data_IF_918159126639
#
_entry.id   IF_918159126639
#
_cell.length_a   1.000
_cell.length_b   1.000
_cell.length_c   1.000
_cell.angle_alpha   90.00
_cell.angle_beta   90.00
_cell.angle_gamma   90.00
#
_symmetry.space_group_name_H-M   'P 1'
#
loop_
_entity.id
_entity.type
_entity.pdbx_description
1 polymer ?
#
# COMPACT_ATOMS: atom_id res chain seq x y z
N UNK A 1 12.52 -53.37 -28.33
CA UNK A 1 11.50 -52.65 -27.09
C UNK A 1 10.25 -53.13 -27.64
N UNK A 2 9.50 -54.09 -26.68
CA UNK A 2 8.24 -54.64 -26.92
C UNK A 2 6.78 -53.74 -26.43
N UNK A 3 6.13 -53.54 -27.91
CA UNK A 3 5.20 -52.86 -27.43
C UNK A 3 4.04 -53.79 -26.96
N UNK A 4 3.10 -53.44 -25.85
CA UNK A 4 1.98 -54.50 -25.77
C UNK A 4 0.91 -53.84 -27.06
N UNK A 5 0.18 -54.87 -27.01
CA UNK A 5 -1.00 -54.93 -27.97
C UNK A 5 -2.04 -54.01 -28.06
N UNK A 6 -2.70 -53.57 -26.96
CA UNK A 6 -3.08 -51.64 -26.83
C UNK A 6 -2.63 -50.55 -27.07
N UNK A 7 -1.44 -50.88 -26.75
CA UNK A 7 -0.28 -49.43 -27.79
C UNK A 7 -0.11 -50.21 -29.04
N UNK A 8 0.04 -51.23 -29.75
CA UNK A 8 0.16 -51.79 -31.07
C UNK A 8 -1.03 -51.11 -31.78
N UNK A 9 -2.09 -51.33 -31.11
CA UNK A 9 -3.91 -50.99 -32.16
C UNK A 9 -3.63 -49.84 -31.83
N UNK A 10 -3.56 -49.26 -31.07
CA UNK A 10 -3.35 -47.41 -31.18
C UNK A 10 -2.69 -47.29 -31.94
N UNK A 11 -1.10 -47.05 -32.34
CA UNK A 11 -0.39 -46.89 -33.17
C UNK A 11 -0.44 -46.99 -34.62
N UNK A 12 -1.81 -48.44 -34.58
CA UNK A 12 -2.20 -48.73 -35.88
C UNK A 12 -3.28 -47.72 -36.53
N UNK A 13 -4.57 -47.40 -35.40
CA UNK A 13 -4.81 -46.13 -35.36
C UNK A 13 -4.49 -45.13 -36.23
N UNK A 14 -3.33 -44.84 -34.93
CA UNK A 14 -2.89 -43.08 -35.10
C UNK A 14 -2.43 -42.91 -36.49
N UNK A 15 -1.96 -43.61 -37.14
CA UNK A 15 -0.97 -43.86 -38.45
C UNK A 15 -1.76 -44.03 -39.82
N UNK A 16 -3.03 -44.58 -39.76
CA UNK A 16 -3.93 -44.66 -40.75
C UNK A 16 -4.42 -43.09 -41.40
N UNK A 17 -4.12 -43.32 -43.13
CA UNK A 17 -4.32 -44.38 -43.88
C UNK A 17 -2.63 -45.21 -43.98
N UNK A 18 -1.62 -44.63 -43.58
CA UNK A 18 -0.36 -45.25 -43.75
C UNK A 18 -0.29 -46.41 -42.98
N UNK A 19 0.79 -47.12 -43.34
CA UNK A 19 1.41 -48.14 -42.57
C UNK A 19 2.46 -48.02 -41.71
N UNK A 20 1.97 -48.52 -40.47
CA UNK A 20 3.50 -48.56 -39.07
C UNK A 20 4.66 -49.19 -39.44
N UNK A 21 4.67 -49.80 -40.52
CA UNK A 21 6.01 -50.05 -40.75
C UNK A 21 6.76 -48.98 -41.64
N UNK A 22 6.21 -48.04 -42.28
CA UNK A 22 6.42 -46.53 -43.28
C UNK A 22 6.80 -45.89 -42.42
N UNK A 23 6.57 -46.18 -40.70
CA UNK A 23 7.39 -44.90 -39.57
C UNK A 23 8.49 -45.16 -38.80
N UNK A 24 9.39 -44.10 -38.75
CA UNK A 24 10.39 -44.52 -38.08
C UNK A 24 10.14 -45.25 -36.11
N UNK A 25 10.74 -45.48 -35.72
CA UNK A 25 10.49 -45.95 -34.15
C UNK A 25 10.25 -44.47 -33.47
N UNK A 26 10.85 -43.46 -34.08
CA UNK A 26 11.30 -41.90 -33.53
C UNK A 26 9.79 -41.43 -33.40
N UNK A 27 9.22 -41.46 -34.67
CA UNK A 27 7.70 -40.92 -35.17
C UNK A 27 6.83 -41.63 -34.57
N UNK A 28 6.76 -43.06 -34.39
CA UNK A 28 6.04 -43.86 -33.67
C UNK A 28 6.14 -43.54 -32.27
N UNK A 29 7.04 -43.23 -31.69
CA UNK A 29 7.02 -42.73 -29.84
C UNK A 29 6.58 -41.06 -29.59
N UNK A 30 6.70 -40.59 -30.95
CA UNK A 30 6.04 -38.83 -30.89
C UNK A 30 4.51 -39.25 -30.52
N UNK A 31 4.28 -39.67 -31.78
CA UNK A 31 2.48 -39.56 -31.50
C UNK A 31 1.97 -40.81 -30.30
N UNK A 32 2.73 -42.08 -29.82
CA UNK A 32 2.35 -42.29 -28.74
C UNK A 32 2.53 -41.38 -27.69
N UNK A 33 3.14 -40.37 -27.50
CA UNK A 33 3.55 -39.53 -26.60
C UNK A 33 2.70 -38.01 -26.39
N UNK A 34 2.15 -37.60 -28.03
CA UNK A 34 1.19 -36.66 -28.46
C UNK A 34 -0.17 -37.18 -28.08
N UNK A 35 -0.76 -38.52 -28.18
CA UNK A 35 -1.69 -39.45 -27.66
C UNK A 35 -1.96 -39.04 -26.29
N UNK A 36 -0.62 -40.00 -25.39
CA UNK A 36 -0.94 -39.55 -23.50
C UNK A 36 -0.82 -38.86 -23.33
N UNK A 37 -0.20 -37.97 -23.94
CA UNK A 37 0.37 -36.19 -23.25
C UNK A 37 -0.22 -35.48 -24.49
N UNK A 38 -1.57 -35.17 -24.37
CA UNK A 38 -2.05 -34.15 -25.66
C UNK A 38 -1.35 -32.50 -25.04
N UNK A 39 -0.75 -31.92 -26.03
CA UNK A 39 -0.25 -30.66 -25.60
C UNK A 39 -2.11 -29.98 -24.74
N UNK A 40 -1.39 -29.47 -23.69
CA UNK A 40 -2.72 -28.42 -23.28
C UNK A 40 -3.19 -27.63 -24.09
N UNK A 41 -4.40 -27.50 -24.43
CA UNK A 41 -5.46 -26.43 -25.45
C UNK A 41 -4.54 -25.24 -24.61
N UNK A 42 -3.88 -24.51 -26.24
CA UNK A 42 -3.52 -23.31 -26.03
C UNK A 42 -4.80 -22.09 -25.32
N UNK A 43 -6.12 -22.19 -25.45
CA UNK A 43 -7.35 -22.19 -24.81
C UNK A 43 -7.04 -22.64 -23.18
N UNK A 44 -7.14 -23.39 -23.44
CA UNK A 44 -7.06 -23.76 -21.69
C UNK A 44 -5.89 -23.05 -21.09
N UNK A 45 -4.76 -23.11 -21.43
CA UNK A 45 -4.14 -22.60 -20.88
C UNK A 45 -4.14 -21.11 -20.52
N UNK A 46 -4.77 -20.47 -21.48
CA UNK A 46 -5.01 -18.61 -21.94
C UNK A 46 -6.40 -18.68 -20.40
N UNK A 47 -7.20 -19.70 -20.25
CA UNK A 47 -8.42 -19.56 -19.73
C UNK A 47 -7.56 -19.42 -17.93
N UNK A 48 -6.29 -20.75 -18.20
CA UNK A 48 -5.97 -20.63 -16.58
C UNK A 48 -5.24 -19.13 -16.01
N UNK A 49 -4.80 -18.78 -17.04
CA UNK A 49 -3.50 -17.54 -17.06
C UNK A 49 -4.89 -16.26 -16.81
N UNK A 50 -5.82 -16.23 -17.48
CA UNK A 50 -7.10 -15.16 -17.35
C UNK A 50 -7.84 -15.50 -16.24
N UNK A 51 -8.13 -16.60 -15.69
CA UNK A 51 -8.77 -16.93 -13.71
C UNK A 51 -7.97 -16.96 -12.80
N UNK A 52 -6.03 -16.65 -13.16
CA UNK A 52 -5.07 -16.42 -12.36
C UNK A 52 -5.27 -15.31 -11.11
N UNK A 53 -5.67 -15.29 -10.28
CA UNK A 53 -5.92 -14.31 -8.92
C UNK A 53 -4.48 -14.55 -7.77
N UNK A 54 -3.97 -13.39 -7.16
CA UNK A 54 -3.48 -13.53 -6.25
C UNK A 54 -4.00 -14.37 -5.03
N UNK A 55 -3.55 -15.58 -4.16
CA UNK A 55 -4.26 -15.95 -3.59
C UNK A 55 -4.26 -15.50 -1.87
N UNK A 56 -4.73 -15.98 -0.73
CA UNK A 56 -4.65 -15.28 0.18
C UNK A 56 -3.09 -15.28 0.94
N UNK A 57 -2.33 -14.42 1.04
CA UNK A 57 -1.01 -14.53 1.95
C UNK A 57 -0.02 -15.02 1.11
N UNK A 58 -0.51 -15.28 0.07
CA UNK A 58 0.81 -15.00 -0.99
C UNK A 58 1.23 -14.05 -1.55
N UNK A 59 3.00 -13.93 -1.53
CA UNK A 59 3.41 -12.27 -1.70
C UNK A 59 3.52 -11.96 -3.35
N UNK A 60 3.81 -10.63 -3.78
CA UNK A 60 3.79 -10.55 -4.81
C UNK A 60 4.78 -10.99 -6.13
N UNK A 61 5.12 -11.53 -5.31
CA UNK A 61 6.51 -12.30 -6.11
C UNK A 61 6.20 -13.45 -6.71
N UNK A 62 5.68 -14.29 -5.67
CA UNK A 62 5.07 -15.68 -5.63
C UNK A 62 3.80 -15.71 -6.25
N UNK A 63 3.05 -14.47 -6.68
CA UNK A 63 1.99 -14.52 -7.81
C UNK A 63 2.28 -14.18 -9.14
N UNK A 64 3.17 -13.10 -9.50
CA UNK A 64 3.83 -12.59 -10.48
C UNK A 64 4.76 -14.38 -11.41
N UNK A 65 5.43 -14.82 -10.43
CA UNK A 65 6.13 -16.02 -10.92
C UNK A 65 5.17 -17.22 -11.30
N UNK A 66 3.56 -17.11 -10.44
CA UNK A 66 3.01 -18.15 -11.17
C UNK A 66 2.41 -17.71 -13.03
N UNK A 67 2.17 -16.65 -12.51
CA UNK A 67 1.52 -15.80 -13.92
C UNK A 67 2.26 -16.03 -14.84
N UNK A 68 3.84 -15.62 -15.08
CA UNK A 68 4.73 -15.78 -15.96
C UNK A 68 4.59 -17.88 -16.35
N UNK A 69 5.15 -18.29 -15.39
CA UNK A 69 4.78 -19.32 -15.66
C UNK A 69 3.26 -19.96 -16.57
N UNK A 70 2.35 -19.69 -16.03
CA UNK A 70 0.84 -19.59 -16.78
C UNK A 70 1.09 -19.24 -18.54
N UNK A 71 1.67 -17.99 -18.81
CA UNK A 71 1.68 -17.48 -19.43
C UNK A 71 2.88 -17.95 -20.78
N UNK A 72 3.99 -18.85 -20.03
CA UNK A 72 4.84 -19.38 -21.15
C UNK A 72 3.81 -20.71 -21.70
N UNK A 73 3.06 -21.00 -21.74
CA UNK A 73 2.38 -21.62 -22.34
C UNK A 73 1.28 -21.41 -23.09
N UNK A 74 0.93 -20.38 -22.98
CA UNK A 74 -0.86 -19.47 -23.75
C UNK A 74 -0.10 -19.04 -25.22
N UNK A 75 1.00 -19.34 -25.50
CA UNK A 75 1.54 -19.05 -26.80
C UNK A 75 1.19 -17.23 -27.12
N UNK A 76 1.57 -16.58 -26.21
CA UNK A 76 1.39 -14.91 -26.39
C UNK A 76 2.34 -14.20 -27.18
N UNK A 77 3.65 -14.71 -27.28
CA UNK A 77 5.35 -13.97 -27.97
C UNK A 77 5.21 -12.70 -27.03
N UNK A 78 5.69 -11.90 -27.97
CA UNK A 78 6.20 -11.02 -27.70
C UNK A 78 5.09 -10.07 -26.68
N UNK A 79 3.70 -10.27 -26.87
CA UNK A 79 2.38 -9.90 -26.41
C UNK A 79 2.54 -9.91 -24.13
N UNK A 80 3.39 -11.71 -24.27
CA UNK A 80 3.13 -11.77 -22.56
C UNK A 80 3.74 -11.19 -22.04
N UNK A 81 4.35 -9.90 -21.62
CA UNK A 81 4.71 -9.07 -20.85
C UNK A 81 3.77 -8.16 -20.44
N UNK A 82 3.23 -7.40 -21.52
CA UNK A 82 2.34 -7.01 -21.43
C UNK A 82 0.67 -7.56 -20.90
N UNK A 83 0.25 -8.62 -21.31
CA UNK A 83 -0.78 -9.54 -20.86
C UNK A 83 -0.61 -10.75 -19.39
N UNK A 84 0.55 -10.31 -19.21
CA UNK A 84 0.86 -10.71 -17.61
C UNK A 84 0.82 -9.36 -16.20
N UNK A 85 1.13 -8.21 -16.96
CA UNK A 85 0.88 -6.54 -16.22
C UNK A 85 -0.37 -6.80 -16.58
N UNK A 86 -1.56 -6.71 -17.20
CA UNK A 86 -2.48 -6.58 -17.29
C UNK A 86 -3.43 -7.53 -15.87
N UNK A 87 -2.83 -8.94 -16.34
CA UNK A 87 -3.51 -9.77 -15.01
C UNK A 87 -2.88 -9.54 -13.58
N UNK A 88 -1.73 -8.98 -13.56
CA UNK A 88 -1.38 -8.65 -12.43
C UNK A 88 -2.49 -7.22 -11.40
N UNK A 89 -2.59 -6.66 -12.84
CA UNK A 89 -3.80 -5.01 -12.18
C UNK A 89 -4.95 -5.69 -11.82
N UNK A 90 -5.85 -6.94 -12.67
CA UNK A 90 -6.82 -6.99 -12.69
C UNK A 90 -6.66 -8.65 -11.22
N UNK A 91 -5.62 -8.92 -11.20
CA UNK A 91 -5.87 -10.40 -10.22
C UNK A 91 -5.10 -10.00 -9.09
N UNK A 92 -4.80 -8.72 -8.66
CA UNK A 92 -4.46 -8.61 -7.34
C UNK A 92 -5.58 -8.62 -6.32
N UNK A 93 -4.76 -8.88 -4.88
CA UNK A 93 -6.44 -9.03 -4.13
C UNK A 93 -6.50 -7.61 -3.15
N UNK A 94 -6.18 -6.31 -3.54
CA UNK A 94 -5.73 -5.34 -2.68
C UNK A 94 -5.91 -3.77 -3.70
N UNK A 95 -7.37 -3.60 -3.27
CA UNK A 95 -8.17 -2.44 -4.13
C UNK A 95 -7.30 -1.00 -4.16
N UNK A 96 -6.50 -0.85 -2.64
CA UNK A 96 -5.54 0.61 -2.93
C UNK A 96 -4.65 0.21 -3.98
N UNK A 97 -3.62 -1.11 -4.00
CA UNK A 97 -2.47 -1.20 -4.93
C UNK A 97 -3.85 -1.53 -6.57
N UNK A 98 -4.41 -1.62 -6.61
CA UNK A 98 -5.27 -2.13 -7.82
C UNK A 98 -5.86 -0.50 -8.12
N UNK A 99 -6.23 0.36 -7.34
CA UNK A 99 -6.43 1.71 -7.95
C UNK A 99 -5.10 2.48 -8.28
N UNK A 100 -4.00 2.54 -7.33
CA UNK A 100 -2.63 2.84 -7.35
C UNK A 100 -2.14 2.52 -8.76
N UNK A 101 -1.91 0.98 -9.47
CA UNK A 101 -1.54 0.76 -10.21
C UNK A 101 -2.22 1.50 -11.90
N UNK A 102 -3.76 1.50 -11.73
CA UNK A 102 -4.89 2.15 -12.68
C UNK A 102 -4.70 3.41 -12.27
N UNK A 103 -3.92 4.14 -11.83
CA UNK A 103 -4.09 5.78 -12.22
C UNK A 103 -2.09 6.10 -12.73
N UNK A 104 -1.72 4.70 -13.23
CA UNK A 104 -0.66 5.35 -13.91
C UNK A 104 -0.98 5.03 -15.11
N UNK A 105 -0.50 6.54 -15.84
CA UNK A 105 -1.01 6.36 -17.47
C UNK A 105 -0.30 5.79 -18.30
N UNK A 106 0.92 5.59 -18.50
CA UNK A 106 1.53 4.73 -19.40
C UNK A 106 2.28 3.47 -18.22
N UNK A 107 1.52 2.55 -17.83
CA UNK A 107 1.85 1.40 -16.94
C UNK A 107 2.65 0.32 -17.62
N UNK A 108 3.94 0.40 -17.43
CA UNK A 108 4.82 -1.70 -17.72
C UNK A 108 4.21 -2.14 -16.55
N UNK A 109 4.67 -3.25 -17.18
CA UNK A 109 4.87 -4.87 -15.97
C UNK A 109 6.36 -4.11 -15.34
N UNK A 110 7.49 -3.74 -15.67
CA UNK A 110 8.59 -3.18 -14.40
C UNK A 110 7.91 -2.63 -13.65
N UNK A 111 7.55 -1.49 -14.09
CA UNK A 111 6.29 -0.62 -13.35
C UNK A 111 5.53 -1.00 -12.63
N UNK A 112 4.60 -1.56 -12.62
CA UNK A 112 3.46 -2.40 -12.22
C UNK A 112 4.26 -3.33 -11.39
N UNK A 113 5.38 -4.10 -11.26
CA UNK A 113 5.87 -4.76 -10.22
C UNK A 113 6.24 -4.15 -8.99
N UNK A 114 7.41 -2.85 -9.70
CA UNK A 114 7.93 -2.28 -8.65
C UNK A 114 6.78 -1.83 -7.61
N UNK A 115 5.72 -1.26 -8.07
CA UNK A 115 4.94 -0.54 -7.43
C UNK A 115 4.23 -1.41 -6.36
N UNK A 116 3.73 -2.67 -7.10
CA UNK A 116 3.64 -3.77 -6.34
C UNK A 116 4.23 -4.18 -5.05
N UNK A 117 5.31 -4.23 -5.54
CA UNK A 117 6.75 -4.60 -4.15
C UNK A 117 6.75 -3.66 -3.06
N UNK A 118 6.55 -2.16 -3.44
CA UNK A 118 6.83 -1.48 -3.19
C UNK A 118 5.34 -0.99 -1.94
N UNK A 119 4.64 -1.37 -1.83
CA UNK A 119 3.13 -1.32 -1.77
C UNK A 119 2.93 -2.82 -0.82
N UNK A 120 3.59 -3.64 -0.66
CA UNK A 120 3.59 -4.49 0.14
C UNK A 120 4.45 -4.32 1.04
N UNK A 121 5.67 -4.04 1.39
CA UNK A 121 6.45 -3.52 2.06
C UNK A 121 5.92 -2.73 3.08
N UNK A 122 5.11 -1.40 2.19
CA UNK A 122 4.81 -0.43 2.97
C UNK A 122 3.63 -1.09 3.50
N UNK A 123 2.94 -1.70 3.49
CA UNK A 123 1.40 -2.71 4.49
C UNK A 123 2.85 -3.59 5.11
N UNK A 124 3.53 -3.89 5.34
CA UNK A 124 4.16 -4.70 6.02
C UNK A 124 4.96 -3.94 6.97
N UNK A 125 5.46 -2.72 7.04
CA UNK A 125 6.11 -1.83 7.71
C UNK A 125 5.08 -1.10 8.40
N UNK A 126 3.82 -0.84 7.72
CA UNK A 126 2.93 -0.59 8.67
C UNK A 126 2.33 -1.13 10.07
N UNK A 127 2.28 -2.46 9.67
CA UNK A 127 2.21 -3.24 10.61
C UNK A 127 2.86 -3.43 11.56
N UNK A 128 4.38 -3.74 11.59
CA UNK A 128 5.44 -3.20 12.49
C UNK A 128 5.18 -2.05 13.50
N UNK A 129 4.95 -0.63 12.57
CA UNK A 129 4.93 0.32 13.42
C UNK A 129 3.40 0.39 14.20
N UNK A 130 2.55 -0.26 13.89
CA UNK A 130 0.98 -0.25 14.36
C UNK A 130 1.18 -1.61 15.53
N UNK A 131 1.96 -2.34 15.49
CA UNK A 131 1.77 -3.57 16.26
C UNK A 131 1.98 -2.61 17.61
N UNK A 132 1.34 -2.76 18.96
CA UNK A 132 1.87 -2.66 20.15
C UNK A 132 3.25 -3.90 20.58
N UNK A 133 4.10 -3.73 20.22
CA UNK A 133 5.32 -4.15 20.76
C UNK A 133 5.00 -3.52 22.35
N UNK A 134 5.21 -5.13 23.12
CA UNK A 134 5.31 -5.18 24.12
C UNK A 134 6.25 -4.32 25.06
N UNK A 135 5.79 -3.01 25.43
CA UNK A 135 6.28 -1.99 26.12
C UNK A 135 5.94 -2.57 27.28
N UNK A 136 7.10 -2.85 28.15
CA UNK A 136 7.16 -3.06 29.69
C UNK A 136 6.63 -2.00 29.54
N UNK A 137 5.47 -2.35 31.18
CA UNK A 137 4.99 -1.30 31.76
C UNK A 137 5.71 -0.25 32.13
N UNK A 138 5.37 0.95 32.06
CA UNK A 138 6.59 2.43 32.36
C UNK A 138 5.83 1.98 34.01
N UNK A 139 6.58 1.43 34.68
CA UNK A 139 6.12 1.63 36.33
C UNK A 139 6.11 3.33 36.53
N UNK A 140 4.77 3.64 36.60
CA UNK A 140 4.34 4.72 36.75
C UNK A 140 4.67 4.22 38.48
N UNK A 141 5.30 4.64 39.74
CA UNK A 141 5.50 4.53 41.03
C UNK A 141 4.16 5.18 41.19
N UNK A 142 3.01 3.82 41.99
CA UNK A 142 2.08 4.50 42.46
C UNK A 142 2.06 5.39 43.49
N UNK A 143 1.38 6.80 43.92
CA UNK A 143 0.95 7.05 45.07
C UNK A 143 -1.18 6.73 44.84
N UNK A 144 -1.12 6.04 46.14
CA UNK A 144 -2.36 5.12 46.36
C UNK A 144 -4.00 5.85 46.43
N UNK A 145 -4.86 5.79 46.01
CA UNK A 145 -6.41 6.06 46.21
C UNK A 145 -7.65 6.63 45.39
N UNK A 146 -7.85 5.67 44.74
CA UNK A 146 -9.74 5.90 44.50
C UNK A 146 -10.34 7.07 44.04
N UNK A 147 -11.68 7.26 43.87
CA UNK A 147 -12.20 6.04 42.62
C UNK A 147 -12.80 7.04 41.55
N UNK A 148 -13.47 6.43 40.89
CA UNK A 148 -14.69 6.72 39.01
C UNK A 148 -15.47 8.34 39.88
N UNK A 149 -14.93 8.77 39.19
CA UNK A 149 -16.53 8.96 37.79
C UNK A 149 -16.35 10.62 37.44
N UNK A 150 -16.81 10.69 36.24
CA UNK A 150 -17.61 11.94 35.49
C UNK A 150 -16.00 12.93 34.82
N UNK A 151 -16.33 13.02 33.10
CA UNK A 151 -16.14 13.72 32.53
C UNK A 151 -14.44 15.18 33.07
N UNK A 152 -14.15 15.73 31.78
CA UNK A 152 -13.01 16.43 31.51
C UNK A 152 -13.75 18.23 32.06
N UNK A 153 -14.01 18.37 33.02
CA UNK A 153 -14.35 19.67 33.98
C UNK A 153 -13.46 20.64 33.51
N UNK A 154 -13.68 21.42 32.10
CA UNK A 154 -13.01 22.56 31.26
C UNK A 154 -12.71 23.63 32.48
N UNK A 155 -11.36 23.56 33.20
CA UNK A 155 -10.64 24.70 33.67
C UNK A 155 -10.66 26.06 33.42
N UNK A 156 -11.35 26.75 34.33
CA UNK A 156 -11.71 28.26 34.10
C UNK A 156 -10.80 28.90 33.59
N UNK A 157 -10.95 30.07 32.12
CA UNK A 157 -10.14 30.44 31.48
C UNK A 157 -9.52 31.43 32.02
N UNK A 158 -10.28 32.12 33.27
CA UNK A 158 -10.07 33.77 33.80
C UNK A 158 -9.33 33.49 34.55
N UNK A 159 -9.09 32.38 35.26
CA UNK A 159 -8.02 32.01 36.81
C UNK A 159 -7.48 30.73 36.89
N UNK A 160 -8.15 29.87 36.19
CA UNK A 160 -7.54 28.82 35.83
C UNK A 160 -7.67 27.49 36.91
N UNK A 161 -9.29 28.01 37.79
CA UNK A 161 -9.99 27.57 38.52
C UNK A 161 -11.40 26.46 37.90
N UNK A 162 -11.15 25.24 38.54
CA UNK A 162 -12.58 24.19 38.59
C UNK A 162 -14.04 24.94 38.22
N UNK A 163 -14.39 25.72 37.98
CA UNK A 163 -15.54 26.12 37.75
C UNK A 163 -15.78 26.62 36.36
N UNK A 164 -17.33 26.93 35.89
CA UNK A 164 -17.97 28.02 34.63
C UNK A 164 -17.40 29.84 35.15
N UNK A 165 -16.84 30.08 33.33
CA UNK A 165 -16.60 30.93 34.00
C UNK A 165 -17.06 32.22 34.12
N UNK A 166 -18.70 31.78 34.15
CA UNK A 166 -19.86 32.59 34.52
C UNK A 166 -19.74 33.31 35.85
N UNK A 167 -19.27 32.08 36.57
CA UNK A 167 -19.11 31.98 38.09
C UNK A 167 -18.10 32.17 38.64
N UNK A 168 -16.84 32.34 38.70
CA UNK A 168 -15.81 32.67 38.81
C UNK A 168 -15.84 34.60 38.93
N UNK A 169 -14.87 33.85 40.51
CA UNK A 169 -14.89 35.59 41.10
C UNK A 169 -14.27 36.57 40.72
N UNK A 170 -13.04 35.78 39.80
CA UNK A 170 -12.06 37.47 39.09
C UNK A 170 -12.91 37.45 37.58
N UNK A 171 -14.50 37.15 37.03
CA UNK A 171 -15.05 37.44 36.17
C UNK A 171 -14.95 39.33 35.79
N UNK A 172 -14.72 40.20 36.83
CA UNK A 172 -15.09 41.90 36.40
C UNK A 172 -13.23 42.26 37.15
N UNK A 173 -12.23 41.16 37.37
CA UNK A 173 -10.76 41.43 37.69
C UNK A 173 -9.84 42.15 36.67
N UNK A 174 -9.63 42.86 36.99
CA UNK A 174 -8.36 43.65 35.69
C UNK A 174 -6.89 43.21 36.04
N UNK A 175 -6.63 42.57 35.12
CA UNK A 175 -4.98 41.86 35.15
C UNK A 175 -4.23 42.43 35.10
N UNK A 176 -3.47 42.66 36.26
CA UNK A 176 -2.34 43.59 36.72
C UNK A 176 -1.41 43.65 35.40
N UNK A 177 -0.98 42.34 34.62
CA UNK A 177 0.17 42.44 33.56
C UNK A 177 -0.84 43.18 32.64
N UNK A 178 -2.09 42.89 31.80
CA UNK A 178 -2.56 43.18 30.71
C UNK A 178 -3.22 44.64 30.62
N UNK A 179 -3.91 45.09 32.21
CA UNK A 179 -4.53 45.81 32.49
C UNK A 179 -5.81 45.38 31.85
N UNK A 180 -6.60 44.58 31.18
CA UNK A 180 -7.73 44.25 30.77
C UNK A 180 -8.23 43.78 31.51
N UNK A 181 -10.05 43.51 31.79
CA UNK A 181 -11.17 43.14 32.41
C UNK A 181 -11.47 41.76 32.33
N UNK A 182 -11.80 40.51 33.40
CA UNK A 182 -11.85 39.29 32.95
C UNK A 182 -11.12 38.47 33.57
N UNK A 183 -10.05 38.78 33.25
CA UNK A 183 -8.96 37.58 34.23
C UNK A 183 -7.93 38.04 34.80
N UNK A 184 -6.94 37.17 35.48
CA UNK A 184 -5.91 37.12 36.47
C UNK A 184 -4.75 37.32 35.60
N UNK A 185 -3.05 37.87 36.21
CA UNK A 185 -2.21 37.32 35.66
C UNK A 185 -1.99 35.87 35.48
N UNK A 186 -2.15 34.90 36.51
CA UNK A 186 -1.71 34.04 37.02
C UNK A 186 -2.45 32.81 35.79
N UNK A 187 -3.68 33.16 34.72
CA UNK A 187 -3.92 32.31 33.34
C UNK A 187 -3.26 32.38 32.07
N UNK A 188 -2.36 31.70 31.74
CA UNK A 188 -2.10 32.31 30.16
C UNK A 188 -3.05 31.74 29.19
N UNK A 189 -3.31 32.18 28.06
CA UNK A 189 -1.48 32.76 27.25
C UNK A 189 -2.14 34.00 27.59
N UNK A 190 -1.12 34.76 27.44
CA UNK A 190 -1.19 36.61 27.42
C UNK A 190 -0.57 36.55 25.77
N UNK A 191 -0.96 37.38 25.02
CA UNK A 191 -0.16 37.60 24.04
C UNK A 191 0.60 38.85 24.10
N UNK A 192 1.91 39.03 23.63
CA UNK A 192 2.98 39.47 24.00
C UNK A 192 2.40 41.21 23.94
N UNK A 193 2.96 42.58 24.63
CA UNK A 193 2.67 43.79 24.48
C UNK A 193 3.39 44.44 23.60
N UNK A 194 2.98 45.46 22.88
CA UNK A 194 3.15 46.24 21.72
C UNK A 194 4.05 47.23 22.12
N UNK A 195 5.25 46.90 21.82
CA UNK A 195 6.62 47.91 22.09
C UNK A 195 6.60 49.49 21.33
N UNK A 196 6.06 50.32 22.06
CA UNK A 196 6.15 51.72 21.98
C UNK A 196 7.36 51.79 20.86
N UNK A 197 7.13 52.83 19.85
CA UNK A 197 7.94 53.26 18.39
C UNK A 197 8.69 54.76 19.05
N UNK A 198 10.09 54.30 19.02
CA UNK A 198 11.08 55.51 19.19
C UNK A 198 11.53 55.76 17.93
N UNK A 199 10.47 57.15 17.61
CA UNK A 199 11.29 57.74 16.03
C UNK A 199 12.69 58.10 16.57
N UNK A 200 13.46 58.57 15.17
CA UNK A 200 14.59 59.01 15.28
C UNK A 200 14.34 60.27 14.30
N UNK A 201 14.11 61.42 14.55
CA UNK A 201 14.74 62.60 13.60
C UNK A 201 15.84 63.11 12.67
N UNK A 202 15.18 63.69 11.53
CA UNK A 202 15.78 64.34 10.25
C UNK A 202 16.93 65.17 10.72
N UNK A 203 18.22 64.59 9.67
CA UNK A 203 19.27 65.68 9.34
C UNK A 203 19.52 65.35 8.06
N UNK A 204 20.08 66.45 7.62
CA UNK A 204 19.95 66.02 6.01
C UNK A 204 21.65 66.79 5.75
N UNK A 205 22.08 65.98 4.41
CA UNK A 205 23.03 66.61 3.34
C UNK A 205 22.80 66.25 1.86
N UNK A 206 22.41 66.84 1.16
CA UNK A 206 23.38 67.37 -0.23
C UNK A 206 23.77 66.05 -1.38
N UNK A 207 23.28 65.97 -2.41
CA UNK A 207 24.04 66.15 -4.03
C UNK A 207 25.17 65.70 -4.26
N UNK A 208 25.10 64.84 -4.90
CA UNK A 208 25.42 65.61 -6.99
C UNK A 208 25.03 64.48 -7.85
N UNK A 209 24.77 64.81 -8.88
CA UNK A 209 24.40 64.16 -10.27
C UNK A 209 25.35 64.25 -10.95
N UNK A 210 25.45 63.07 -11.66
CA UNK A 210 26.32 63.53 -13.33
C UNK A 210 26.21 62.49 -14.21
N UNK A 211 24.75 62.76 -14.77
CA UNK A 211 24.54 62.51 -16.33
C UNK A 211 23.61 63.22 -17.03
#
# INVERSE_FOLDING_TARGET
MRVGSTTYKLLKTLVAPAELTTKSVADLVKLAQEHYNPRPSVIMRRFYFNTCVRQEGESITAYVTRLRDLASHCEYGDSAKELVRDRLVCGVRDDTLQRTLLAVAKLTFDKAFELALLHEAAVQNARLLSSPSSTAPVHYADSPGLPKDTQPGKSCYRCGGSHYAKDCRFKDAVCNYCRKKGHIQRSLPHPEPATTVREPSASASEAQESK
#
